data_IF_526441818277
#
_entry.id   IF_526441818277
#
_cell.length_a   1.000
_cell.length_b   1.000
_cell.length_c   1.000
_cell.angle_alpha   90.00
_cell.angle_beta   90.00
_cell.angle_gamma   90.00
#
_symmetry.space_group_name_H-M   'P 1'
#
loop_
_entity.id
_entity.type
_entity.pdbx_description
1 polymer ?
#
# COMPACT_ATOMS: atom_id res chain seq x y z
N UNK A 1 -13.97 -11.25 6.06
CA UNK A 1 -13.02 -11.85 7.00
C UNK A 1 -13.14 -11.03 8.07
N UNK A 2 -13.08 -9.54 7.96
CA UNK A 2 -13.50 -8.64 9.29
C UNK A 2 -14.87 -8.74 10.22
N UNK A 3 -15.67 -9.35 9.71
CA UNK A 3 -16.73 -9.54 9.87
C UNK A 3 -17.17 -11.14 10.66
N UNK A 4 -16.48 -12.10 10.22
CA UNK A 4 -16.01 -13.33 10.73
C UNK A 4 -15.47 -13.39 12.03
N UNK A 5 -14.18 -12.78 11.70
CA UNK A 5 -13.29 -12.18 12.95
C UNK A 5 -14.15 -11.81 14.04
N UNK A 6 -14.87 -10.75 13.84
CA UNK A 6 -15.57 -10.02 14.98
C UNK A 6 -16.51 -10.82 15.16
N UNK A 7 -17.61 -11.64 14.72
CA UNK A 7 -18.46 -12.35 15.29
C UNK A 7 -18.27 -13.35 16.36
N UNK A 8 -16.76 -14.12 15.52
CA UNK A 8 -16.04 -15.02 16.20
C UNK A 8 -15.26 -14.81 17.30
N UNK A 9 -15.10 -13.79 17.71
CA UNK A 9 -14.24 -12.93 18.82
C UNK A 9 -15.35 -12.73 19.79
N UNK A 10 -16.64 -12.83 20.00
CA UNK A 10 -17.74 -11.80 20.37
C UNK A 10 -17.50 -10.82 20.74
N UNK A 11 -17.16 -9.75 20.00
CA UNK A 11 -17.13 -8.34 20.26
C UNK A 11 -18.02 -7.97 19.28
N UNK A 12 -18.66 -7.07 20.54
CA UNK A 12 -20.21 -6.47 20.29
C UNK A 12 -19.65 -5.05 19.18
N UNK A 13 -20.46 -4.79 18.48
CA UNK A 13 -20.34 -3.88 17.44
C UNK A 13 -20.98 -2.57 18.33
N UNK A 14 -19.52 -1.63 18.18
CA UNK A 14 -19.91 -0.20 19.26
C UNK A 14 -20.96 0.18 18.60
N UNK A 15 -22.00 -0.08 18.89
CA UNK A 15 -23.06 0.94 18.33
C UNK A 15 -22.75 2.83 19.09
N UNK A 16 -22.27 2.88 20.34
CA UNK A 16 -21.82 4.36 20.51
C UNK A 16 -21.24 5.35 19.85
N UNK A 17 -20.44 4.45 18.80
CA UNK A 17 -19.85 5.35 17.97
C UNK A 17 -21.01 6.66 17.23
N UNK A 18 -20.47 8.14 16.93
CA UNK A 18 -21.06 8.74 16.50
C UNK A 18 -21.41 8.76 14.77
N UNK A 19 -22.59 8.78 14.28
CA UNK A 19 -22.68 8.93 12.78
C UNK A 19 -20.96 9.70 12.05
N UNK A 20 -20.99 10.67 12.43
CA UNK A 20 -19.25 10.93 11.92
C UNK A 20 -18.63 9.92 11.75
N UNK A 21 -18.38 9.09 12.59
CA UNK A 21 -17.52 8.07 12.69
C UNK A 21 -17.02 7.03 11.84
N UNK A 22 -18.79 6.67 11.47
CA UNK A 22 -18.80 5.81 10.56
C UNK A 22 -18.64 6.05 8.83
N UNK A 23 -19.22 7.43 8.82
CA UNK A 23 -19.13 8.16 7.24
C UNK A 23 -17.40 8.30 7.21
N UNK A 24 -16.85 8.57 8.39
CA UNK A 24 -15.40 8.69 8.24
C UNK A 24 -14.35 7.57 7.92
N UNK A 25 -14.42 6.56 8.42
CA UNK A 25 -14.07 5.10 8.13
C UNK A 25 -14.95 4.92 7.12
N UNK A 26 -15.86 4.48 6.47
CA UNK A 26 -16.74 4.77 5.26
C UNK A 26 -15.40 5.31 3.96
N UNK A 27 -15.12 6.67 4.18
CA UNK A 27 -14.27 7.30 3.24
C UNK A 27 -13.13 7.10 3.53
N UNK A 28 -12.26 6.42 4.54
CA UNK A 28 -11.09 5.65 4.63
C UNK A 28 -11.12 4.82 3.58
N UNK A 29 -12.34 4.00 4.16
CA UNK A 29 -12.06 2.78 2.72
C UNK A 29 -12.02 2.96 1.35
N UNK A 30 -12.88 3.88 1.15
CA UNK A 30 -13.07 4.67 -0.65
C UNK A 30 -11.53 4.91 -0.70
N UNK A 31 -10.82 5.69 -0.30
CA UNK A 31 -9.31 5.75 -0.21
C UNK A 31 -8.49 4.63 -0.48
N UNK A 32 -8.43 3.66 0.59
CA UNK A 32 -7.38 2.88 0.51
C UNK A 32 -7.79 1.51 -0.10
N UNK A 33 -8.87 0.98 -0.10
CA UNK A 33 -9.55 0.09 0.05
C UNK A 33 -10.44 0.13 -2.08
N UNK A 34 -10.66 1.30 -2.41
CA UNK A 34 -11.24 1.31 -3.42
C UNK A 34 -10.69 2.19 -4.60
N UNK A 35 -10.88 3.52 -4.36
CA UNK A 35 -9.73 4.56 -5.35
C UNK A 35 -8.59 4.14 -5.40
N UNK A 36 -7.17 4.16 -4.30
CA UNK A 36 -5.99 3.18 -4.90
C UNK A 36 -6.55 2.29 -5.90
N UNK A 37 -7.13 0.98 -5.64
CA UNK A 37 -6.51 0.33 -6.50
C UNK A 37 -7.42 0.63 -8.05
N UNK A 38 -8.22 1.04 -8.38
CA UNK A 38 -8.90 1.63 -9.52
C UNK A 38 -7.56 2.68 -10.17
N UNK A 39 -7.04 3.61 -9.44
CA UNK A 39 -6.00 3.75 -10.15
C UNK A 39 -5.27 3.29 -10.25
N UNK A 40 -4.55 2.42 -10.10
CA UNK A 40 -3.27 1.60 -9.93
C UNK A 40 -3.62 0.52 -10.97
N UNK A 41 -5.07 -0.06 -11.25
CA UNK A 41 -5.65 -0.97 -12.50
C UNK A 41 -5.24 -0.42 -13.55
N UNK A 42 -5.76 1.10 -13.57
CA UNK A 42 -5.92 1.88 -14.64
C UNK A 42 -4.52 2.45 -15.60
N UNK A 43 -3.29 2.47 -14.52
CA UNK A 43 -2.43 2.51 -14.63
C UNK A 43 -1.62 1.34 -15.21
N UNK A 44 -2.01 0.20 -15.01
CA UNK A 44 -1.87 -1.20 -15.45
C UNK A 44 -2.32 -1.60 -16.79
N UNK A 45 -3.37 -1.20 -16.81
CA UNK A 45 -4.22 -1.22 -18.21
C UNK A 45 -3.88 -0.63 -19.26
N UNK A 46 -3.77 0.39 -19.27
CA UNK A 46 -3.01 1.50 -20.15
C UNK A 46 -1.52 1.74 -20.35
N UNK A 47 -1.03 1.23 -19.12
CA UNK A 47 0.55 1.83 -18.69
C UNK A 47 1.77 0.62 -19.27
N UNK A 48 2.92 0.99 -19.09
CA UNK A 48 4.43 0.04 -18.88
C UNK A 48 4.39 -0.25 -17.27
N UNK A 49 4.12 -1.76 -17.13
CA UNK A 49 4.27 -2.09 -15.56
C UNK A 49 5.43 -1.40 -14.98
N UNK A 50 6.59 -1.56 -15.45
CA UNK A 50 8.00 -0.72 -14.89
C UNK A 50 7.54 0.84 -14.39
N UNK A 51 7.03 1.46 -15.51
CA UNK A 51 6.54 3.15 -14.96
C UNK A 51 5.45 2.88 -13.72
N UNK A 52 4.33 1.99 -14.08
CA UNK A 52 3.39 1.86 -12.65
C UNK A 52 3.65 1.39 -11.41
N UNK A 53 4.93 0.52 -11.61
CA UNK A 53 5.62 -0.50 -10.46
C UNK A 53 6.77 1.10 -9.69
N UNK A 54 7.12 1.81 -10.48
CA UNK A 54 8.00 2.93 -9.67
C UNK A 54 7.00 4.20 -9.29
N UNK A 55 6.26 4.04 -9.78
CA UNK A 55 5.06 5.31 -9.52
C UNK A 55 4.35 4.86 -8.33
N UNK A 56 3.79 3.43 -8.69
CA UNK A 56 3.32 3.19 -7.03
C UNK A 56 4.15 3.39 -5.68
N UNK A 57 5.62 2.80 -6.32
CA UNK A 57 6.43 2.69 -5.07
C UNK A 57 6.67 4.12 -4.54
N UNK A 58 6.17 5.35 -4.69
CA UNK A 58 6.30 6.58 -4.07
C UNK A 58 5.31 7.24 -2.91
N UNK A 59 4.41 6.01 -3.00
CA UNK A 59 3.39 6.20 -1.83
C UNK A 59 4.12 6.43 -0.63
N UNK A 60 5.24 5.60 0.17
CA UNK A 60 6.13 5.36 1.02
C UNK A 60 6.59 7.23 1.46
N UNK A 61 7.12 8.00 0.32
CA UNK A 61 7.72 9.03 0.12
C UNK A 61 6.20 9.66 0.20
N UNK A 62 4.87 9.58 -0.39
CA UNK A 62 4.17 10.59 0.23
C UNK A 62 3.55 10.49 1.70
N UNK A 63 3.70 9.06 1.96
CA UNK A 63 3.23 8.80 3.36
C UNK A 63 4.18 9.81 4.84
N UNK A 64 5.48 10.05 4.01
CA UNK A 64 6.18 10.75 4.78
C UNK A 64 6.49 11.99 4.73
N UNK A 65 5.57 12.73 4.13
CA UNK A 65 5.15 14.47 3.93
C UNK A 65 3.97 14.57 4.50
N UNK A 66 2.82 13.68 3.80
CA UNK A 66 1.48 13.60 4.76
C UNK A 66 1.73 13.69 6.70
N UNK A 67 2.51 12.74 6.56
CA UNK A 67 3.10 12.18 8.15
C UNK A 67 3.55 14.06 9.36
N UNK A 68 4.46 14.67 7.63
CA UNK A 68 5.08 15.69 8.61
C UNK A 68 3.93 16.69 8.76
N UNK A 69 2.65 16.95 7.93
CA UNK A 69 1.34 17.89 7.81
C UNK A 69 0.48 17.21 8.99
N UNK A 70 0.19 16.04 8.79
CA UNK A 70 -1.43 15.36 9.20
C UNK A 70 -0.78 15.13 10.78
N UNK A 71 0.70 14.37 11.52
CA UNK A 71 0.74 13.90 12.88
C UNK A 71 2.05 14.48 12.93
N UNK A 72 2.31 16.12 12.37
CA UNK A 72 3.45 16.88 13.02
C UNK A 72 4.91 16.10 13.35
N UNK A 73 4.89 15.08 12.38
CA UNK A 73 6.35 14.26 12.95
C UNK A 73 6.90 15.68 12.31
N UNK A 74 8.41 15.25 13.11
CA UNK A 74 9.80 16.56 12.52
C UNK A 74 9.43 15.62 11.88
N UNK A 75 10.35 16.30 10.14
CA UNK A 75 11.11 15.53 9.23
C UNK A 75 12.45 15.44 9.19
N UNK A 76 13.21 14.24 9.82
CA UNK A 76 14.86 14.40 10.22
C UNK A 76 15.69 14.60 8.38
N UNK A 77 16.30 15.22 8.31
CA UNK A 77 16.90 15.38 7.04
C UNK A 77 17.93 14.14 6.83
N UNK A 78 18.13 13.57 8.06
CA UNK A 78 18.85 12.03 7.34
C UNK A 78 18.17 10.80 7.33
N UNK A 79 16.93 10.87 7.43
CA UNK A 79 15.66 10.14 7.16
C UNK A 79 15.55 10.24 6.10
N UNK A 80 15.29 11.51 5.00
CA UNK A 80 14.60 11.77 3.93
C UNK A 80 15.39 11.42 3.24
N UNK A 81 16.79 11.64 2.95
CA UNK A 81 18.21 11.01 2.58
C UNK A 81 18.38 9.93 2.48
N UNK A 82 17.99 8.87 3.74
CA UNK A 82 17.69 7.20 3.54
C UNK A 82 16.36 6.98 2.37
N UNK A 83 15.21 7.44 3.35
CA UNK A 83 14.15 7.57 2.28
C UNK A 83 14.05 7.32 1.17
N UNK A 84 15.25 8.70 0.75
CA UNK A 84 15.63 8.85 -1.02
C UNK A 84 16.30 7.73 -1.70
N UNK A 85 17.57 7.34 -0.73
CA UNK A 85 18.47 5.93 -1.67
C UNK A 85 17.58 4.73 -1.29
N UNK A 86 16.64 4.48 -0.27
CA UNK A 86 16.27 3.52 -0.57
C UNK A 86 15.03 2.96 -1.48
N UNK A 87 14.01 4.09 -2.20
CA UNK A 87 13.83 5.12 -3.12
C UNK A 87 14.39 3.99 -4.94
N UNK A 88 15.90 4.71 -4.80
CA UNK A 88 16.43 3.96 -5.75
C UNK A 88 17.24 2.87 -5.73
N UNK A 89 17.29 2.38 -4.55
CA UNK A 89 17.38 1.04 -4.47
C UNK A 89 16.27 0.10 -4.99
N UNK A 90 15.15 0.79 -5.37
CA UNK A 90 14.35 -0.27 -5.49
C UNK A 90 13.71 0.14 -7.57
N UNK A 91 14.41 1.29 -7.26
CA UNK A 91 14.59 1.49 -8.77
C UNK A 91 15.16 0.75 -9.15
N UNK A 92 16.60 0.10 -8.84
CA UNK A 92 17.81 -0.73 -9.82
C UNK A 92 16.77 -2.14 -9.31
N UNK A 93 16.40 -2.09 -8.97
CA UNK A 93 15.65 -3.63 -8.42
C UNK A 93 14.50 -4.17 -9.65
N UNK A 94 13.97 -2.94 -9.98
CA UNK A 94 12.64 -2.76 -10.99
C UNK A 94 13.16 -2.76 -11.88
N UNK A 95 14.09 -2.17 -12.41
CA UNK A 95 14.68 -1.99 -13.73
C UNK A 95 16.07 -2.77 -14.38
N UNK A 96 16.43 -4.00 -13.14
CA UNK A 96 17.32 -4.64 -13.20
C UNK A 96 18.65 -3.81 -13.35
N UNK A 97 18.62 -2.67 -12.98
CA UNK A 97 19.52 -1.96 -13.48
C UNK A 97 20.05 -1.42 -15.00
N UNK A 98 19.15 -1.57 -15.32
CA UNK A 98 19.02 -0.82 -16.72
C UNK A 98 17.73 0.26 -16.96
N UNK A 99 18.16 1.91 -16.86
CA UNK A 99 17.32 2.41 -16.66
C UNK A 99 16.45 2.80 -18.33
N UNK A 100 17.36 2.65 -19.38
CA UNK A 100 16.11 2.26 -20.43
C UNK A 100 14.94 1.74 -20.36
N UNK A 101 15.02 0.90 -19.37
CA UNK A 101 13.96 0.01 -19.34
C UNK A 101 12.22 1.10 -18.94
N UNK A 102 12.67 2.45 -18.16
CA UNK A 102 11.85 3.16 -17.87
C UNK A 102 11.31 3.77 -18.86
N UNK A 103 9.61 3.92 -18.98
CA UNK A 103 9.12 4.03 -20.33
C UNK A 103 8.06 4.60 -19.82
N UNK A 104 7.81 6.45 -19.95
CA UNK A 104 6.54 6.70 -19.51
C UNK A 104 5.51 6.82 -20.83
N UNK A 105 4.31 5.95 -20.18
CA UNK A 105 3.04 5.62 -21.25
C UNK A 105 2.82 7.27 -22.04
N UNK A 106 2.44 7.68 -20.99
CA UNK A 106 1.82 9.54 -21.03
C UNK A 106 1.65 9.98 -19.40
N UNK A 107 0.91 11.22 -19.56
CA UNK A 107 1.03 12.21 -18.54
C UNK A 107 -0.23 11.58 -17.72
N UNK A 108 -1.26 11.24 -18.47
CA UNK A 108 -2.42 10.49 -17.74
C UNK A 108 -2.29 9.20 -17.00
N UNK A 109 -1.72 8.45 -17.44
CA UNK A 109 -1.40 6.86 -17.11
C UNK A 109 -0.27 7.56 -15.31
N UNK A 110 0.41 8.26 -15.34
CA UNK A 110 1.70 8.84 -14.45
C UNK A 110 0.55 9.36 -13.59
N UNK A 111 -0.24 10.40 -13.62
CA UNK A 111 -1.00 10.83 -12.83
C UNK A 111 -1.90 10.41 -12.37
N UNK A 112 -2.38 9.32 -12.75
CA UNK A 112 -3.35 8.32 -12.42
C UNK A 112 -2.47 7.21 -10.97
N UNK A 113 -1.87 7.08 -11.35
CA UNK A 113 -0.96 6.05 -10.43
C UNK A 113 -0.44 6.88 -9.22
N UNK A 114 0.35 8.07 -9.27
CA UNK A 114 0.58 8.94 -8.32
C UNK A 114 -0.87 9.39 -7.47
N UNK A 115 -1.95 9.58 -8.57
CA UNK A 115 -3.32 9.83 -7.07
C UNK A 115 -3.16 8.31 -6.43
N UNK A 116 -3.48 7.39 -6.88
CA UNK A 116 -3.44 6.30 -6.46
C UNK A 116 -2.50 6.22 -4.91
N UNK A 117 -1.85 6.61 -5.36
CA UNK A 117 -0.17 6.14 -4.37
C UNK A 117 -0.73 7.56 -3.05
N UNK A 118 -0.96 8.53 -3.76
CA UNK A 118 -1.71 9.31 -2.35
C UNK A 118 -2.90 9.25 -2.30
N UNK A 119 -3.66 8.62 -2.74
CA UNK A 119 -4.60 7.86 -1.76
C UNK A 119 -4.13 6.72 -0.61
N UNK A 120 -3.75 5.99 -1.27
CA UNK A 120 -3.14 4.96 -0.02
C UNK A 120 -2.37 5.52 0.70
N UNK A 121 -1.32 6.63 0.61
CA UNK A 121 -0.67 7.67 1.75
C UNK A 121 -1.39 7.42 2.86
N UNK A 122 -2.60 8.79 1.98
CA UNK A 122 -3.51 9.47 2.73
C UNK A 122 -4.19 8.56 3.77
N UNK A 123 -4.90 7.59 3.12
CA UNK A 123 -5.40 6.16 3.98
C UNK A 123 -4.88 6.07 5.00
N UNK A 124 -3.25 5.56 4.83
CA UNK A 124 -2.75 5.27 5.98
C UNK A 124 -2.75 5.85 7.08
N UNK A 125 -2.20 7.49 6.67
CA UNK A 125 -2.08 8.25 7.85
C UNK A 125 -3.40 9.05 8.28
N UNK A 126 -4.35 8.85 8.05
CA UNK A 126 -5.90 9.14 7.91
C UNK A 126 -6.15 7.79 9.48
N UNK A 127 -6.39 6.37 8.92
CA UNK A 127 -6.38 5.59 9.71
C UNK A 127 -5.73 4.97 10.96
N UNK A 128 -4.13 5.88 10.87
CA UNK A 128 -3.31 5.96 12.40
C UNK A 128 -4.34 6.35 13.10
N UNK A 129 -5.10 7.53 13.33
CA UNK A 129 -5.69 8.78 13.97
C UNK A 129 -7.06 8.10 14.60
N UNK A 130 -7.62 6.70 13.59
CA UNK A 130 -8.58 6.30 14.14
C UNK A 130 -8.75 5.51 15.64
N UNK A 131 -9.39 5.82 16.46
CA UNK A 131 -9.37 5.50 17.71
C UNK A 131 -10.89 4.01 17.45
N UNK A 132 -11.01 3.69 16.50
CA UNK A 132 -12.01 2.86 16.49
C UNK A 132 -11.52 1.14 16.84
N UNK A 133 -12.19 0.12 17.37
CA UNK A 133 -11.09 -0.99 17.32
C UNK A 133 -11.34 -1.42 16.30
N UNK A 134 -10.10 -2.48 15.81
CA UNK A 134 -9.23 -2.93 14.21
C UNK A 134 -9.76 -3.64 13.73
N UNK A 135 -10.36 -4.31 14.47
CA UNK A 135 -11.63 -5.30 13.42
C UNK A 135 -12.78 -4.74 13.10
N UNK A 136 -13.60 -3.95 13.92
CA UNK A 136 -14.60 -2.68 13.64
C UNK A 136 -14.29 -1.94 12.57
N UNK A 137 -12.94 -1.38 12.42
CA UNK A 137 -12.14 -0.13 11.44
C UNK A 137 -12.41 -1.02 10.41
N UNK A 138 -12.07 -2.67 10.67
CA UNK A 138 -11.37 -2.75 9.50
C UNK A 138 -12.61 -3.32 8.28
N UNK A 139 -14.03 -3.53 8.94
CA UNK A 139 -14.91 -3.80 8.70
C UNK A 139 -15.48 -2.80 7.97
N UNK A 140 -15.40 -1.79 8.55
CA UNK A 140 -16.27 -0.16 8.14
C UNK A 140 -15.08 0.04 6.78
N UNK A 141 -13.61 -0.31 6.96
CA UNK A 141 -13.07 0.77 5.75
C UNK A 141 -13.69 -0.67 4.29
N UNK A 142 -13.34 -1.71 4.59
CA UNK A 142 -13.77 -3.18 3.55
C UNK A 142 -15.16 -2.34 2.95
N UNK A 143 -16.31 -2.28 3.35
CA UNK A 143 -17.51 -1.87 3.48
C UNK A 143 -17.39 -0.93 2.53
N UNK A 144 -16.62 0.42 3.07
CA UNK A 144 -16.75 1.38 2.23
C UNK A 144 -15.87 1.38 0.39
N UNK A 145 -14.95 0.12 1.01
CA UNK A 145 -14.03 0.45 -0.57
C UNK A 145 -15.13 -0.82 -1.45
N UNK A 146 -15.99 -1.32 -0.77
CA UNK A 146 -16.95 -2.45 -1.72
C UNK A 146 -18.19 -1.75 -2.29
N UNK A 147 -18.74 -0.30 -1.05
CA UNK A 147 -19.21 0.54 -2.12
C UNK A 147 -19.20 1.41 -3.40
N UNK A 148 -17.70 1.75 -2.91
CA UNK A 148 -16.84 2.48 -3.70
C UNK A 148 -17.02 1.72 -5.48
N UNK A 149 -16.21 0.42 -4.95
CA UNK A 149 -16.21 -0.37 -6.37
C UNK A 149 -17.06 -0.74 -7.39
N UNK A 150 -18.27 -1.27 -6.10
CA UNK A 150 -19.63 -1.55 -6.80
C UNK A 150 -20.20 -0.11 -7.65
N UNK A 151 -20.07 0.80 -7.30
CA UNK A 151 -20.48 2.09 -7.89
C UNK A 151 -19.61 2.26 -8.57
N UNK A 152 -18.55 1.93 -8.83
CA UNK A 152 -17.43 2.36 -10.00
C UNK A 152 -17.79 1.38 -11.16
N UNK A 153 -17.62 0.00 -10.66
CA UNK A 153 -18.56 -0.77 -11.74
C UNK A 153 -19.29 -0.63 -12.58
N UNK A 154 -20.83 -0.06 -12.21
CA UNK A 154 -21.66 0.32 -12.53
C UNK A 154 -21.46 1.90 -13.55
N UNK A 155 -20.82 2.55 -13.19
CA UNK A 155 -20.64 3.84 -14.02
C UNK A 155 -19.28 3.27 -15.17
N UNK A 156 -17.99 2.74 -14.87
CA UNK A 156 -17.01 2.36 -15.87
C UNK A 156 -17.05 1.03 -16.39
N UNK A 157 -17.62 -0.08 -15.91
CA UNK A 157 -17.81 -1.48 -16.57
C UNK A 157 -18.64 -2.11 -16.54
N UNK A 158 -18.39 -3.51 -16.83
CA UNK A 158 -20.06 -4.54 -16.93
C UNK A 158 -19.46 -5.71 -16.41
N UNK A 159 -20.13 -6.16 -15.47
CA UNK A 159 -19.83 -6.93 -14.60
C UNK A 159 -20.03 -8.44 -15.14
N UNK A 160 -18.91 -8.81 -14.92
CA UNK A 160 -18.89 -10.33 -15.70
C UNK A 160 -18.37 -11.33 -14.87
N UNK A 161 -19.16 -12.74 -14.80
CA UNK A 161 -18.63 -13.69 -13.64
C UNK A 161 -17.14 -14.55 -13.68
N UNK A 162 -16.35 -14.23 -12.68
CA UNK A 162 -15.17 -14.82 -13.01
C UNK A 162 -15.53 -16.25 -13.64
N UNK A 163 -14.36 -16.80 -14.49
CA UNK A 163 -14.11 -17.73 -14.23
C UNK A 163 -13.52 -18.91 -13.68
N UNK A 164 -13.67 -19.97 -13.37
CA UNK A 164 -13.20 -21.30 -12.07
C UNK A 164 -11.62 -20.99 -11.99
N UNK A 165 -11.44 -20.60 -13.07
CA UNK A 165 -9.51 -20.54 -13.09
C UNK A 165 -8.87 -19.07 -12.38
N UNK A 166 -9.84 -18.55 -12.14
CA UNK A 166 -10.32 -16.82 -11.70
C UNK A 166 -10.10 -16.81 -10.74
N UNK A 167 -10.95 -17.85 -10.16
CA UNK A 167 -11.60 -17.44 -8.58
C UNK A 167 -10.81 -17.67 -7.57
N UNK A 168 -9.65 -18.71 -7.99
CA UNK A 168 -8.61 -18.92 -6.53
C UNK A 168 -8.10 -17.56 -6.72
N UNK A 169 -7.16 -17.37 -7.30
CA UNK A 169 -6.77 -15.91 -7.54
C UNK A 169 -7.25 -14.83 -6.91
N UNK A 170 -8.45 -14.75 -7.42
CA UNK A 170 -9.49 -13.42 -6.60
C UNK A 170 -9.49 -13.72 -4.95
N UNK A 171 -10.03 -14.76 -4.53
CA UNK A 171 -10.21 -15.66 -3.18
C UNK A 171 -8.77 -15.25 -2.55
N UNK A 172 -7.64 -16.02 -2.59
CA UNK A 172 -6.83 -15.34 -2.22
C UNK A 172 -6.49 -14.18 -2.46
N UNK A 173 -6.20 -13.45 -3.23
CA UNK A 173 -6.09 -12.04 -3.26
C UNK A 173 -7.00 -11.10 -2.13
N UNK A 174 -8.12 -11.18 -2.11
CA UNK A 174 -9.42 -10.58 -1.28
C UNK A 174 -8.91 -11.40 -0.21
N UNK A 175 -8.66 -12.42 0.44
CA UNK A 175 -9.01 -12.90 1.44
C UNK A 175 -7.17 -12.39 2.45
N UNK A 176 -6.42 -13.00 1.97
CA UNK A 176 -4.69 -12.83 2.09
C UNK A 176 -4.09 -11.13 2.01
N UNK A 177 -4.38 -11.03 0.85
CA UNK A 177 -3.57 -10.00 0.40
C UNK A 177 -4.56 -8.62 0.89
N UNK A 178 -5.08 -8.47 0.51
CA UNK A 178 -6.12 -7.42 0.61
C UNK A 178 -7.36 -7.19 2.19
N UNK A 179 -7.08 -8.62 2.75
CA UNK A 179 -7.91 -8.47 4.16
C UNK A 179 -6.79 -8.61 5.29
N UNK A 180 -6.14 -9.88 5.45
CA UNK A 180 -5.48 -10.26 6.47
C UNK A 180 -4.41 -9.48 6.43
N UNK A 181 -3.57 -8.59 5.32
CA UNK A 181 -2.35 -7.67 5.37
C UNK A 181 -2.80 -6.40 5.65
N UNK A 182 -3.84 -6.15 5.38
CA UNK A 182 -4.61 -4.60 6.10
C UNK A 182 -4.41 -4.46 7.46
N UNK A 183 -5.42 -5.64 8.12
CA UNK A 183 -5.29 -6.01 9.63
C UNK A 183 -4.17 -5.83 10.15
N UNK A 184 -2.86 -6.22 9.41
CA UNK A 184 -1.58 -6.43 9.84
C UNK A 184 -0.76 -4.84 9.73
N UNK A 185 -1.34 -4.38 8.44
CA UNK A 185 -0.80 -2.62 8.40
C UNK A 185 -1.19 -1.99 9.60
N UNK A 186 -2.64 -1.51 9.75
CA UNK A 186 -3.41 -1.01 10.61
C UNK A 186 -2.64 -1.44 11.90
N UNK A 187 -2.38 -2.41 12.03
CA UNK A 187 -1.69 -2.91 13.71
C UNK A 187 0.03 -1.73 13.65
N UNK A 188 0.69 -2.22 12.36
CA UNK A 188 1.83 -1.89 12.41
C UNK A 188 1.72 -0.21 12.39
N UNK A 189 0.85 0.43 11.91
CA UNK A 189 0.70 1.64 11.66
C UNK A 189 0.43 2.52 13.92
N UNK A 190 -0.20 1.91 14.05
CA UNK A 190 -0.38 2.16 15.34
C UNK A 190 0.15 1.70 16.57
N UNK A 191 1.62 1.54 15.93
CA UNK A 191 2.47 0.95 16.66
C UNK A 191 3.97 1.76 17.02
N UNK A 192 4.03 1.99 15.55
CA UNK A 192 5.25 2.76 15.49
C UNK A 192 5.30 4.55 14.50
N UNK A 193 6.25 4.64 14.38
CA UNK A 193 5.91 6.44 13.29
C UNK A 193 5.57 6.23 12.24
N UNK A 194 5.07 7.14 11.23
CA UNK A 194 4.23 7.34 9.84
C UNK A 194 5.97 6.85 9.41
N UNK A 195 6.50 7.54 9.38
CA UNK A 195 8.37 7.36 8.97
C UNK A 195 9.12 6.17 8.88
N UNK A 196 8.74 5.51 10.12
CA UNK A 196 9.41 4.30 10.43
C UNK A 196 8.89 3.19 9.38
N UNK A 197 7.26 2.99 9.32
CA UNK A 197 6.58 2.27 8.86
C UNK A 197 6.40 2.71 7.06
N UNK A 198 6.58 3.88 6.92
CA UNK A 198 7.15 4.16 4.97
C UNK A 198 8.66 3.30 4.49
N UNK A 199 9.78 3.43 5.58
CA UNK A 199 10.91 2.67 5.23
C UNK A 199 10.48 1.25 5.45
N UNK A 200 10.10 0.87 6.36
CA UNK A 200 9.82 -0.83 6.48
C UNK A 200 9.24 -1.51 5.66
N UNK A 201 8.43 -0.45 4.41
CA UNK A 201 7.59 -0.87 3.42
C UNK A 201 8.70 -1.49 2.06
N UNK A 202 9.93 -0.38 2.13
CA UNK A 202 10.83 -1.00 1.49
C UNK A 202 11.44 -2.19 1.23
N UNK A 203 11.21 -2.77 2.35
CA UNK A 203 11.66 -4.30 2.33
C UNK A 203 10.84 -5.21 1.31
N UNK A 204 9.69 -4.65 1.34
CA UNK A 204 8.52 -5.54 0.22
C UNK A 204 9.25 -5.85 -1.17
N UNK A 205 9.41 -4.94 -1.46
CA UNK A 205 10.37 -5.78 -3.30
C UNK A 205 11.32 -6.40 -2.56
N UNK A 206 12.60 -6.40 -1.71
CA UNK A 206 13.75 -7.70 -1.57
C UNK A 206 13.08 -8.35 -1.39
N UNK A 207 12.12 -8.96 -0.32
CA UNK A 207 11.38 -9.74 0.03
C UNK A 207 11.04 -10.95 -1.13
N UNK A 208 10.10 -9.79 -1.71
CA UNK A 208 9.08 -10.47 -3.10
C UNK A 208 10.50 -10.88 -4.34
N UNK A 209 11.48 -10.56 -4.42
CA UNK A 209 12.36 -10.82 -5.31
C UNK A 209 13.07 -12.41 -4.48
N UNK A 210 13.12 -12.55 -3.32
CA UNK A 210 14.09 -13.90 -3.31
C UNK A 210 12.81 -14.70 -3.44
N UNK A 211 11.66 -14.38 -2.97
CA UNK A 211 10.44 -15.25 -3.51
C UNK A 211 10.29 -15.58 -5.00
N UNK A 212 10.26 -14.39 -5.79
CA UNK A 212 10.40 -14.65 -7.38
C UNK A 212 11.42 -15.49 -7.58
N UNK A 213 12.97 -15.31 -6.94
CA UNK A 213 13.73 -16.38 -7.51
C UNK A 213 13.88 -17.92 -7.27
N UNK A 214 13.52 -17.94 -6.00
CA UNK A 214 13.32 -19.45 -5.12
C UNK A 214 11.93 -20.26 -6.28
N UNK A 215 10.99 -19.70 -6.15
CA UNK A 215 9.76 -20.48 -6.63
C UNK A 215 9.32 -20.40 -8.16
N UNK A 216 9.61 -19.28 -8.97
CA UNK A 216 9.69 -19.11 -10.44
C UNK A 216 10.53 -19.10 -10.84
N UNK A 217 12.01 -19.66 -10.77
CA UNK A 217 13.29 -19.48 -11.11
C UNK A 217 13.41 -18.53 -12.14
N UNK A 218 13.41 -17.27 -11.80
CA UNK A 218 13.53 -16.37 -12.63
C UNK A 218 14.91 -16.05 -13.02
N UNK A 219 15.79 -15.10 -13.69
CA UNK A 219 17.29 -14.60 -13.69
C UNK A 219 17.29 -14.05 -12.65
N UNK A 220 18.38 -14.34 -11.72
CA UNK A 220 19.24 -13.71 -11.35
C UNK A 220 20.10 -12.64 -12.24
N UNK A 221 19.46 -11.18 -11.57
CA UNK A 221 20.75 -10.11 -12.02
C UNK A 221 21.63 -9.46 -10.68
N UNK A 222 22.47 -9.37 -10.94
CA UNK A 222 23.47 -8.16 -10.03
C UNK A 222 23.00 -6.75 -9.32
N UNK A 223 21.89 -6.22 -10.16
CA UNK A 223 21.36 -5.62 -9.89
C UNK A 223 20.79 -5.46 -8.53
N UNK A 224 20.13 -6.91 -8.20
CA UNK A 224 19.72 -7.26 -7.20
C UNK A 224 19.85 -7.24 -5.79
N UNK A 225 21.36 -7.52 -5.93
CA UNK A 225 22.52 -7.57 -4.91
C UNK A 225 22.44 -5.92 -4.67
N UNK A 226 22.81 -4.86 -5.54
CA UNK A 226 23.19 -3.80 -5.29
C UNK A 226 22.27 -3.21 -4.78
N UNK A 227 20.54 -3.08 -5.65
CA UNK A 227 19.40 -2.15 -4.94
C UNK A 227 18.94 -2.89 -3.87
N UNK A 228 18.98 -4.43 -3.44
CA UNK A 228 18.55 -4.67 -2.15
C UNK A 228 19.24 -4.36 -1.04
N UNK A 229 20.47 -4.04 -1.02
CA UNK A 229 21.85 -3.57 -0.35
C UNK A 229 21.41 -2.53 -0.02
N UNK A 230 21.10 -1.52 -0.89
CA UNK A 230 20.97 0.28 -0.44
C UNK A 230 19.75 -0.19 -0.09
N UNK A 231 18.50 -0.68 -0.53
CA UNK A 231 17.11 -0.45 0.53
C UNK A 231 17.52 -1.09 1.94
N UNK A 232 18.19 -1.96 2.07
CA UNK A 232 18.78 -2.53 3.43
C UNK A 232 19.17 -1.72 4.26
N UNK A 233 20.35 -1.09 4.06
CA UNK A 233 21.80 -0.28 4.51
C UNK A 233 20.30 1.29 5.28
N UNK A 234 19.81 1.98 3.85
CA UNK A 234 18.68 2.68 4.15
C UNK A 234 17.78 2.53 5.36
N UNK A 235 17.16 1.08 4.96
CA UNK A 235 16.24 1.02 6.39
C UNK A 235 16.73 0.88 7.53
N UNK A 236 17.82 0.34 8.03
CA UNK A 236 18.53 0.38 8.96
C UNK A 236 18.95 1.25 9.11
N UNK A 237 19.33 2.37 8.77
CA UNK A 237 19.82 3.36 9.11
C UNK A 237 18.99 4.17 10.08
N UNK A 238 17.52 4.01 9.35
CA UNK A 238 16.28 4.72 9.80
C UNK A 238 15.96 4.43 10.92
N UNK A 239 16.08 3.31 11.33
CA UNK A 239 15.74 2.15 12.06
C UNK A 239 16.54 2.39 13.49
N UNK A 240 17.59 2.43 13.38
CA UNK A 240 18.63 2.50 14.40
C UNK A 240 18.52 3.87 15.30
N UNK A 241 18.43 4.97 15.04
CA UNK A 241 18.05 6.61 15.41
C UNK A 241 17.13 6.67 15.98
N UNK A 242 16.41 5.61 17.26
CA UNK A 242 15.47 5.89 17.85
C UNK A 242 15.78 5.89 19.20
N UNK A 243 17.10 5.62 19.51
CA UNK A 243 17.92 5.28 20.98
C UNK A 243 18.65 6.62 21.46
N UNK A 244 18.88 7.65 20.47
CA UNK A 244 18.97 9.22 21.14
C UNK A 244 18.02 10.02 21.94
#
# INVERSE_FOLDING_TARGET
MGLILYLSRGLKFDASLKKNHYLYNLFLGSLGCALYYLFLYYGYYEGNSIEVLILQYSWPLQMILLGSIFMKEKLDPFKIIAVFFGFMGILIIITTGDINQIRFTGINVSLSVLLGAFCFALFSILSKKSEVEIFQFSFLIFFGGTITSTLALGFFSTFQLPSKKELLPIIINGIFINGVSYIFWLKALKSISVTNSAILVFFTPVLSLIWIILFFKEQFFISYIFGGSIVLISSLYCLKEKNS
#
